data_IF_553111176408
#
_entry.id   IF_553111176408
#
_cell.length_a   1.000
_cell.length_b   1.000
_cell.length_c   1.000
_cell.angle_alpha   90.00
_cell.angle_beta   90.00
_cell.angle_gamma   90.00
#
_symmetry.space_group_name_H-M   'P 1'
#
loop_
_entity.id
_entity.type
_entity.pdbx_description
1 polymer ?
#
# COMPACT_ATOMS: atom_id res chain seq x y z
N UNK A 1 9.50 -17.61 10.18
CA UNK A 1 9.76 -16.47 9.76
C UNK A 1 8.07 -15.82 8.87
N UNK A 2 7.36 -14.78 9.45
CA UNK A 2 6.58 -14.60 8.87
C UNK A 2 6.12 -14.04 7.26
N UNK A 3 5.28 -14.62 6.53
CA UNK A 3 5.43 -13.89 5.21
C UNK A 3 4.68 -12.67 5.55
N UNK A 4 5.15 -11.39 4.79
CA UNK A 4 5.28 -9.73 4.72
C UNK A 4 4.63 -9.75 3.31
N UNK A 5 3.51 -8.86 3.82
CA UNK A 5 2.35 -8.33 2.07
C UNK A 5 3.16 -6.77 2.45
N UNK A 6 3.74 -6.76 1.08
CA UNK A 6 4.28 -4.97 0.91
C UNK A 6 3.53 -4.41 -0.43
N UNK A 7 2.99 -3.68 0.09
CA UNK A 7 2.19 -2.95 -1.12
C UNK A 7 2.92 -1.52 -1.51
N UNK A 8 2.68 -1.18 -2.77
CA UNK A 8 3.51 -0.60 -3.49
C UNK A 8 2.79 -0.03 -4.46
N UNK A 9 2.59 1.81 -4.39
CA UNK A 9 2.05 2.35 -5.20
C UNK A 9 2.83 3.13 -5.78
N UNK A 10 2.89 3.14 -7.25
CA UNK A 10 3.75 3.94 -7.94
C UNK A 10 2.66 5.01 -8.86
N UNK A 11 3.37 6.09 -9.18
CA UNK A 11 3.08 7.18 -10.15
C UNK A 11 4.05 7.84 -10.85
N UNK A 12 4.90 7.65 -11.73
CA UNK A 12 6.09 8.68 -12.39
C UNK A 12 6.76 8.41 -11.63
N UNK A 13 7.69 9.44 -11.57
CA UNK A 13 8.75 9.31 -10.38
C UNK A 13 8.02 9.19 -8.86
N UNK A 14 7.16 9.09 -8.39
CA UNK A 14 6.42 8.91 -7.15
C UNK A 14 6.43 7.65 -6.46
N UNK A 15 6.58 7.00 -5.64
CA UNK A 15 7.01 5.91 -4.73
C UNK A 15 6.43 5.44 -3.52
N UNK A 16 5.43 5.20 -2.83
CA UNK A 16 5.03 4.52 -1.90
C UNK A 16 5.33 3.19 -1.76
N UNK A 17 5.29 3.44 -0.37
CA UNK A 17 4.95 1.60 -0.03
C UNK A 17 4.95 1.19 1.56
N UNK A 18 4.00 0.73 1.83
CA UNK A 18 3.13 0.47 3.20
C UNK A 18 3.72 -1.38 3.28
N UNK A 19 4.14 -1.83 4.45
CA UNK A 19 4.13 -3.28 4.72
C UNK A 19 3.07 -3.88 5.64
N UNK A 20 2.69 -4.87 5.61
CA UNK A 20 1.93 -5.66 6.81
C UNK A 20 2.45 -6.95 6.72
N UNK A 21 2.14 -7.48 8.27
CA UNK A 21 2.33 -8.48 8.50
C UNK A 21 1.47 -9.41 8.32
N UNK A 22 1.09 -10.22 7.53
CA UNK A 22 -0.11 -11.08 7.52
C UNK A 22 0.33 -12.48 8.41
N UNK A 23 -0.40 -12.05 10.05
CA UNK A 23 -0.47 -13.05 10.98
C UNK A 23 -1.61 -14.26 10.24
N UNK A 24 -2.37 -14.08 9.54
CA UNK A 24 -3.23 -14.78 8.63
C UNK A 24 -3.69 -14.72 6.98
N UNK A 25 -3.62 -16.18 6.56
CA UNK A 25 -4.08 -15.89 5.00
C UNK A 25 -5.09 -15.17 4.89
N UNK A 26 -6.40 -15.41 5.52
CA UNK A 26 -7.38 -14.76 5.12
C UNK A 26 -7.61 -13.29 6.12
N UNK A 27 -6.54 -12.77 6.81
CA UNK A 27 -6.69 -11.68 6.75
C UNK A 27 -5.69 -10.97 5.80
N UNK A 28 -5.52 -10.89 4.85
CA UNK A 28 -4.74 -10.31 3.38
C UNK A 28 -5.44 -9.57 2.82
N UNK A 29 -6.58 -9.69 2.71
CA UNK A 29 -7.54 -8.52 2.23
C UNK A 29 -7.42 -7.47 3.47
N UNK A 30 -7.52 -7.56 4.65
CA UNK A 30 -7.85 -6.48 5.58
C UNK A 30 -6.41 -5.88 5.81
N UNK A 31 -5.39 -5.85 5.44
CA UNK A 31 -4.26 -6.09 5.47
C UNK A 31 -3.79 -5.22 4.08
N UNK A 32 -3.90 -5.73 3.05
CA UNK A 32 -3.74 -5.46 2.15
C UNK A 32 -4.77 -3.59 1.80
N UNK A 33 -6.05 -3.49 2.13
CA UNK A 33 -6.66 -2.27 2.72
C UNK A 33 -6.12 -1.26 3.58
N UNK A 34 -5.66 -2.13 4.78
CA UNK A 34 -4.93 -1.28 5.60
C UNK A 34 -3.49 -0.38 4.99
N UNK A 35 -2.83 -0.86 3.99
CA UNK A 35 -1.49 -0.86 3.65
C UNK A 35 -2.00 0.31 2.50
N UNK A 36 -3.36 0.04 2.02
CA UNK A 36 -3.83 1.21 0.71
C UNK A 36 -3.92 2.73 1.72
N UNK A 37 -4.58 2.40 2.62
CA UNK A 37 -5.02 3.51 3.10
C UNK A 37 -3.89 4.56 4.02
N UNK A 38 -2.97 3.74 4.44
CA UNK A 38 -1.54 3.95 4.49
C UNK A 38 -1.22 5.18 3.59
N UNK A 39 -0.79 4.37 2.69
CA UNK A 39 -0.35 5.01 1.54
C UNK A 39 -0.96 6.34 0.76
N UNK A 40 -2.69 6.28 0.48
CA UNK A 40 -3.34 7.43 0.32
C UNK A 40 -3.21 8.26 1.47
N UNK A 41 -2.69 8.19 2.56
CA UNK A 41 -2.93 9.26 3.43
C UNK A 41 -1.45 9.79 3.75
N UNK A 42 -0.33 9.29 3.12
CA UNK A 42 0.79 9.40 2.55
C UNK A 42 0.76 10.57 1.43
N UNK A 43 -0.41 10.05 0.44
CA UNK A 43 -0.23 11.31 -0.28
C UNK A 43 -1.12 11.79 -0.79
N UNK A 44 -1.96 12.38 0.70
CA UNK A 44 -2.62 13.03 1.17
C UNK A 44 -1.98 13.77 1.71
N UNK A 45 -0.90 13.52 2.83
CA UNK A 45 0.11 14.70 3.52
C UNK A 45 0.97 15.07 2.13
N UNK A 46 0.85 14.60 1.66
CA UNK A 46 2.25 15.44 0.15
C UNK A 46 1.19 16.29 -0.87
N UNK A 47 -0.26 16.45 -0.51
CA UNK A 47 -1.29 17.55 -1.17
C UNK A 47 -1.39 16.76 -2.78
N UNK A 48 -1.47 15.45 -2.90
CA UNK A 48 -1.45 15.09 -4.19
C UNK A 48 -2.92 14.09 -3.85
N UNK A 49 -4.02 14.71 -3.25
CA UNK A 49 -5.29 13.87 -3.09
C UNK A 49 -6.23 13.71 -4.35
N UNK A 50 -6.17 14.58 -5.55
CA UNK A 50 -6.27 14.26 -6.91
C UNK A 50 -5.96 13.15 -7.30
N UNK A 51 -4.03 13.00 -7.39
CA UNK A 51 -3.35 12.17 -8.29
C UNK A 51 -3.51 10.40 -7.22
N UNK A 52 -4.74 10.05 -6.34
CA UNK A 52 -4.78 8.94 -5.82
C UNK A 52 -4.98 7.96 -6.63
N UNK A 53 -6.01 8.32 -7.76
CA UNK A 53 -6.63 7.35 -8.77
C UNK A 53 -5.69 7.18 -9.94
N UNK A 54 -4.52 7.62 -10.05
CA UNK A 54 -3.38 7.81 -10.92
C UNK A 54 -2.29 7.34 -10.32
N UNK A 55 -1.81 6.25 -9.30
CA UNK A 55 -1.65 5.58 -8.41
C UNK A 55 -1.62 3.83 -9.39
N UNK A 56 -0.88 3.52 -9.36
CA UNK A 56 -0.78 1.61 -9.65
C UNK A 56 -0.23 1.34 -8.70
N UNK A 57 -1.59 0.61 -8.10
CA UNK A 57 -1.08 -0.37 -6.69
C UNK A 57 -0.57 -1.31 -6.63
N UNK A 58 0.35 -1.93 -6.55
CA UNK A 58 0.95 -3.50 -6.67
C UNK A 58 1.59 -4.30 -5.38
N UNK A 59 0.93 -5.51 -4.99
CA UNK A 59 1.53 -6.03 -3.95
C UNK A 59 2.27 -7.74 -4.29
N UNK A 60 3.18 -7.54 -2.84
CA UNK A 60 3.95 -8.68 -3.31
C UNK A 60 3.98 -9.81 -1.79
N UNK A 61 3.93 -10.57 -2.12
CA UNK A 61 4.02 -11.36 -0.02
C UNK A 61 5.88 -11.83 -0.39
N UNK A 62 6.66 -11.62 0.61
CA UNK A 62 7.49 -11.55 0.70
C UNK A 62 7.85 -12.94 2.38
#
# INVERSE_FOLDING_TARGET
>A
MGKKLIVTAKYDTLEYQAEASPYNPSAHEEQYNSCVKDINKQIDKANKSEMKLAFTFSHKIK
#
